data_IF_972225341919
#
_entry.id   IF_972225341919
#
_cell.length_a   1.000
_cell.length_b   1.000
_cell.length_c   1.000
_cell.angle_alpha   90.00
_cell.angle_beta   90.00
_cell.angle_gamma   90.00
#
_symmetry.space_group_name_H-M   'P 1'
#
loop_
_entity.id
_entity.type
_entity.pdbx_description
1 polymer ?
#
# COMPACT_ATOMS: atom_id res chain seq x y z
N UNK A 1 3.96 -25.83 -12.69
CA UNK A 1 2.72 -24.97 -12.64
C UNK A 1 2.46 -26.04 -10.88
N UNK A 2 2.39 -25.27 -10.40
CA UNK A 2 2.22 -25.37 -8.85
C UNK A 2 1.29 -23.87 -8.00
N UNK A 3 0.33 -23.86 -8.18
CA UNK A 3 -0.88 -23.02 -7.51
C UNK A 3 -1.08 -23.79 -6.08
N UNK A 4 0.23 -23.31 -5.20
CA UNK A 4 -0.22 -23.60 -3.50
C UNK A 4 -1.47 -23.03 -3.01
N UNK A 5 -2.35 -23.31 -3.44
CA UNK A 5 -3.66 -22.99 -2.27
C UNK A 5 -3.46 -23.98 -1.15
N UNK A 6 -3.04 -23.22 -0.13
CA UNK A 6 -2.73 -23.84 1.44
C UNK A 6 -3.98 -22.64 2.29
N UNK A 7 -5.10 -23.30 1.62
CA UNK A 7 -6.31 -22.97 3.02
C UNK A 7 -7.65 -22.58 1.92
N UNK A 8 -8.82 -22.84 3.08
CA UNK A 8 -9.99 -22.96 2.13
C UNK A 8 -10.49 -21.21 1.76
N UNK A 9 -10.48 -20.72 0.52
CA UNK A 9 -11.46 -19.76 0.85
C UNK A 9 -13.03 -19.96 1.33
N UNK A 10 -13.31 -19.99 2.32
CA UNK A 10 -14.47 -20.00 2.76
C UNK A 10 -15.40 -18.32 2.77
N UNK A 11 -16.16 -17.86 1.46
CA UNK A 11 -17.50 -17.27 1.35
C UNK A 11 -17.22 -15.91 1.29
N UNK A 12 -16.67 -15.61 -0.10
CA UNK A 12 -16.52 -13.99 -0.44
C UNK A 12 -18.10 -13.97 -0.64
N UNK A 13 -18.89 -13.86 -0.24
CA UNK A 13 -20.30 -12.85 -0.56
C UNK A 13 -20.66 -11.80 0.67
N UNK A 14 -20.21 -10.90 0.69
CA UNK A 14 -20.39 -9.74 1.65
C UNK A 14 -19.73 -8.46 0.66
N UNK A 15 -20.12 -7.42 0.42
CA UNK A 15 -19.61 -6.33 0.43
C UNK A 15 -17.91 -5.88 1.39
N UNK A 16 -17.04 -6.14 0.42
CA UNK A 16 -15.53 -5.15 1.05
C UNK A 16 -16.17 -4.41 1.12
N UNK A 17 -16.83 -4.05 2.40
CA UNK A 17 -17.12 -2.28 2.79
C UNK A 17 -15.65 -2.08 3.93
N UNK A 18 -15.34 -1.02 3.36
CA UNK A 18 -13.95 -0.47 4.15
C UNK A 18 -14.40 -0.20 5.53
N UNK A 19 -14.31 -1.41 5.81
CA UNK A 19 -14.13 -1.10 7.52
C UNK A 19 -12.84 -1.33 8.20
N UNK A 20 -13.06 0.22 8.80
CA UNK A 20 -11.82 0.59 9.92
C UNK A 20 -12.63 -0.12 11.27
N UNK A 21 -11.95 -1.65 11.58
CA UNK A 21 -12.44 -2.18 12.44
C UNK A 21 -11.89 -0.83 13.68
N UNK A 22 -13.18 -0.62 14.21
CA UNK A 22 -13.84 0.16 15.66
C UNK A 22 -13.89 -0.52 17.00
N UNK A 23 -12.41 -0.66 17.59
CA UNK A 23 -12.21 -1.02 18.82
C UNK A 23 -12.42 -0.63 19.76
N UNK A 24 -13.65 -0.14 20.25
CA UNK A 24 -14.02 1.30 21.10
C UNK A 24 -14.05 0.30 22.61
N UNK A 25 -12.67 0.83 23.49
CA UNK A 25 -12.56 0.97 25.00
C UNK A 25 -11.85 2.18 25.05
N UNK A 26 -12.32 2.72 25.90
CA UNK A 26 -11.61 3.75 27.29
C UNK A 26 -10.41 4.59 26.89
N UNK A 27 -10.82 6.15 26.87
CA UNK A 27 -10.18 7.43 27.79
C UNK A 27 -9.21 7.58 27.60
N UNK A 28 -7.98 7.46 26.82
CA UNK A 28 -6.64 7.61 26.56
C UNK A 28 -7.11 8.44 24.98
N UNK A 29 -7.35 9.06 23.89
CA UNK A 29 -7.41 9.04 22.88
C UNK A 29 -5.62 9.33 22.17
N UNK A 30 -5.57 7.77 22.47
CA UNK A 30 -4.58 7.52 21.70
C UNK A 30 -4.42 7.65 20.34
N UNK A 31 -3.35 8.52 19.93
CA UNK A 31 -3.37 8.74 18.25
C UNK A 31 -2.52 7.55 17.82
N UNK A 32 -3.86 7.49 16.86
CA UNK A 32 -3.00 5.98 16.21
C UNK A 32 -2.02 6.67 14.98
N UNK A 33 -1.19 5.86 14.81
CA UNK A 33 0.12 5.75 13.77
C UNK A 33 -0.32 5.03 12.20
N UNK A 34 -0.10 6.49 11.14
CA UNK A 34 -0.81 5.85 9.69
C UNK A 34 0.81 5.93 8.70
N UNK A 35 0.68 5.53 7.95
CA UNK A 35 1.55 5.75 6.75
C UNK A 35 0.40 5.94 5.42
N UNK A 36 1.19 6.60 4.98
CA UNK A 36 0.25 7.33 3.53
C UNK A 36 1.41 6.86 2.54
N UNK A 37 1.20 6.26 1.51
CA UNK A 37 1.67 6.15 0.28
C UNK A 37 1.37 6.42 -0.94
N UNK A 38 2.28 7.46 -1.69
CA UNK A 38 1.46 8.20 -2.50
C UNK A 38 2.45 7.63 -3.96
N UNK A 39 1.19 7.69 -5.12
CA UNK A 39 2.03 7.71 -6.23
C UNK A 39 2.37 8.22 -7.48
N UNK A 40 3.30 7.81 -8.32
CA UNK A 40 3.16 8.27 -9.59
C UNK A 40 4.03 10.12 -9.35
N UNK A 41 4.97 10.24 -8.18
CA UNK A 41 5.28 11.25 -7.88
C UNK A 41 7.11 11.00 -8.13
N UNK A 42 7.59 12.26 -8.32
CA UNK A 42 8.75 12.56 -7.91
C UNK A 42 9.79 10.97 -8.97
N UNK A 43 9.06 10.81 -10.37
CA UNK A 43 9.87 9.74 -11.38
C UNK A 43 9.85 10.55 -12.57
N UNK A 44 10.84 10.44 -13.09
CA UNK A 44 11.12 10.48 -14.86
C UNK A 44 11.39 12.27 -14.84
N UNK A 45 11.74 12.88 -13.34
CA UNK A 45 11.65 14.45 -13.54
C UNK A 45 9.86 15.17 -13.66
N UNK A 46 9.11 14.16 -13.33
CA UNK A 46 7.68 14.73 -13.67
C UNK A 46 7.42 14.54 -12.35
N UNK A 47 6.12 15.23 -11.97
CA UNK A 47 4.66 14.89 -10.91
C UNK A 47 5.83 15.71 -9.78
N UNK A 48 6.76 16.71 -9.76
CA UNK A 48 7.75 17.05 -8.61
C UNK A 48 6.72 17.07 -7.38
N UNK A 49 7.19 16.53 -6.17
CA UNK A 49 6.43 16.49 -4.97
C UNK A 49 7.99 17.24 -3.59
N UNK A 50 7.70 17.88 -3.16
CA UNK A 50 8.76 18.55 -2.16
C UNK A 50 8.10 17.69 -0.68
N UNK A 51 8.78 16.90 -0.36
CA UNK A 51 8.73 16.05 0.49
C UNK A 51 8.65 17.04 2.25
N UNK A 52 9.38 17.93 2.26
CA UNK A 52 9.40 19.12 3.19
C UNK A 52 8.20 20.03 3.60
N UNK A 53 7.98 20.45 2.24
CA UNK A 53 6.65 21.16 1.56
C UNK A 53 5.02 20.13 2.22
N UNK A 54 5.32 19.08 1.42
CA UNK A 54 3.86 18.22 2.18
C UNK A 54 3.79 18.01 3.74
N UNK A 55 5.39 17.55 4.23
CA UNK A 55 5.14 17.20 5.44
C UNK A 55 4.24 18.13 6.17
N UNK A 56 4.88 19.87 5.88
CA UNK A 56 4.00 20.98 6.49
C UNK A 56 2.56 21.09 6.11
N UNK A 57 2.13 21.20 5.04
CA UNK A 57 0.69 21.15 4.46
C UNK A 57 0.28 20.13 5.26
N UNK A 58 0.42 19.04 5.65
CA UNK A 58 -0.46 17.89 6.15
C UNK A 58 -0.10 17.84 8.00
N UNK A 59 1.02 18.98 8.70
CA UNK A 59 0.86 19.32 9.78
C UNK A 59 -0.12 20.48 9.87
N UNK A 60 -0.37 21.22 8.80
CA UNK A 60 -1.46 22.47 8.97
C UNK A 60 -2.88 22.19 8.58
N UNK A 61 -3.09 20.88 8.28
CA UNK A 61 -4.41 20.01 8.72
C UNK A 61 -4.48 18.96 10.20
N UNK A 62 -3.41 19.31 11.25
CA UNK A 62 -4.16 18.76 12.24
C UNK A 62 -3.05 17.55 12.68
N UNK A 63 -2.51 17.20 11.56
CA UNK A 63 -1.42 15.90 12.07
C UNK A 63 -0.02 15.74 12.66
N UNK A 64 0.24 15.50 13.58
CA UNK A 64 1.28 15.17 14.32
C UNK A 64 2.15 14.32 14.23
N UNK A 65 3.55 14.30 14.54
CA UNK A 65 4.49 13.30 14.19
C UNK A 65 4.72 13.40 12.74
N UNK A 66 4.49 14.04 11.76
CA UNK A 66 4.88 13.96 10.36
C UNK A 66 6.07 13.80 9.94
N UNK A 67 6.18 12.91 9.11
CA UNK A 67 7.85 11.83 8.91
C UNK A 67 7.61 11.85 7.56
N UNK A 68 8.83 10.95 6.73
CA UNK A 68 8.85 10.94 5.29
C UNK A 68 9.77 9.74 5.04
N UNK A 69 9.76 8.87 4.64
CA UNK A 69 11.02 7.85 4.23
C UNK A 69 11.05 7.47 2.81
N UNK A 70 12.53 8.36 1.79
CA UNK A 70 12.74 8.51 0.96
C UNK A 70 11.67 9.30 -0.27
N UNK A 71 12.07 9.66 -1.26
CA UNK A 71 10.89 10.90 -1.82
C UNK A 71 10.03 9.60 -2.76
N UNK A 72 10.28 8.65 -2.81
CA UNK A 72 8.98 7.75 -3.29
C UNK A 72 7.69 7.92 -2.89
N UNK A 73 7.31 9.00 -1.72
CA UNK A 73 5.74 9.28 -1.06
C UNK A 73 5.66 8.16 -0.04
N UNK A 74 6.30 7.67 1.07
CA UNK A 74 5.80 7.20 2.24
C UNK A 74 6.23 8.47 3.32
N UNK A 75 4.81 8.76 3.76
CA UNK A 75 4.88 9.68 4.74
C UNK A 75 4.03 9.16 6.25
N UNK A 76 4.43 9.29 7.02
CA UNK A 76 3.80 8.83 8.39
C UNK A 76 3.47 10.16 9.51
N UNK A 77 2.46 9.90 10.02
CA UNK A 77 1.83 10.68 11.01
C UNK A 77 1.11 9.94 11.87
N UNK A 78 0.90 10.62 12.79
CA UNK A 78 -0.19 10.48 14.04
C UNK A 78 -1.65 11.19 14.05
N UNK A 79 -2.47 10.62 14.24
CA UNK A 79 -3.85 11.31 14.58
C UNK A 79 -4.88 10.45 15.32
N UNK A 80 -5.63 11.67 15.98
CA UNK A 80 -6.60 11.03 16.57
C UNK A 80 -8.61 10.83 16.10
N UNK A 81 -8.32 11.23 14.36
CA UNK A 81 -9.57 11.33 13.74
C UNK A 81 -9.44 9.97 12.45
N UNK A 82 -10.85 9.63 12.29
CA UNK A 82 -10.80 8.10 11.80
C UNK A 82 -10.64 8.08 10.70
N UNK A 83 -9.92 7.33 9.75
CA UNK A 83 -9.13 7.01 8.43
C UNK A 83 -10.10 7.74 7.45
N UNK A 84 -11.59 7.63 7.46
CA UNK A 84 -12.54 8.20 6.33
C UNK A 84 -12.02 10.05 6.51
N UNK A 85 -12.01 10.41 7.76
CA UNK A 85 -11.70 11.96 7.99
C UNK A 85 -10.34 12.38 7.47
N UNK A 86 -9.13 11.74 7.80
CA UNK A 86 -7.88 11.78 7.60
C UNK A 86 -7.76 11.66 5.91
N UNK A 87 -8.79 10.64 5.33
CA UNK A 87 -8.70 10.80 3.49
C UNK A 87 -9.02 11.38 3.22
N UNK A 88 -10.14 12.26 2.86
CA UNK A 88 -10.52 13.38 3.01
C UNK A 88 -10.15 14.61 3.13
N UNK A 89 -9.22 14.87 4.75
CA UNK A 89 -7.96 15.83 4.51
C UNK A 89 -7.18 15.84 3.58
N UNK A 90 -6.16 14.64 3.31
CA UNK A 90 -5.18 13.94 2.21
C UNK A 90 -5.82 14.33 1.24
N UNK A 91 -6.96 14.31 0.57
CA UNK A 91 -7.45 14.60 -0.70
C UNK A 91 -7.48 16.48 -0.79
N UNK A 92 -7.75 16.48 -0.13
CA UNK A 92 -8.07 17.95 -0.25
C UNK A 92 -6.52 18.58 -0.43
N UNK A 93 -5.61 18.57 0.58
CA UNK A 93 -4.19 18.77 1.02
C UNK A 93 -3.76 18.65 -0.78
N UNK A 94 -3.71 17.06 -1.33
CA UNK A 94 -3.47 16.76 -2.51
C UNK A 94 -3.86 17.61 -3.66
N UNK A 95 -5.03 17.72 -4.14
CA UNK A 95 -6.32 18.63 -4.84
C UNK A 95 -5.67 20.23 -4.97
N UNK A 96 -5.38 20.48 -3.69
CA UNK A 96 -5.46 22.45 -3.51
C UNK A 96 -3.89 22.21 -3.87
N UNK A 97 -2.92 21.72 -3.84
CA UNK A 97 -1.37 21.86 -3.88
C UNK A 97 -0.65 21.31 -5.21
N UNK A 98 -1.42 20.84 -5.98
CA UNK A 98 -0.63 19.57 -6.94
C UNK A 98 -1.44 20.04 -7.88
N UNK A 99 -1.31 20.34 -9.23
CA UNK A 99 -1.84 20.10 -10.48
C UNK A 99 -2.18 19.08 -11.33
N UNK A 100 -1.87 17.88 -10.76
CA UNK A 100 -2.18 16.44 -10.98
C UNK A 100 -2.32 15.62 -10.36
N UNK A 101 -3.44 14.53 -10.60
CA UNK A 101 -3.80 13.62 -9.58
C UNK A 101 -2.48 12.68 -8.80
N UNK A 102 -2.89 12.56 -7.54
CA UNK A 102 -2.23 11.91 -6.53
C UNK A 102 -2.75 11.05 -6.39
N UNK A 103 -2.89 9.90 -6.68
CA UNK A 103 -3.05 8.42 -6.27
C UNK A 103 -2.76 8.02 -4.67
N UNK A 104 -3.39 7.52 -4.01
CA UNK A 104 -2.90 7.47 -2.36
C UNK A 104 -3.19 5.71 -2.26
N UNK A 105 -1.87 5.09 -1.12
CA UNK A 105 -3.12 4.56 -0.20
C UNK A 105 -2.59 4.80 1.45
N UNK A 106 -3.51 4.13 2.08
CA UNK A 106 -3.48 4.96 3.56
C UNK A 106 -3.52 3.63 4.47
N UNK A 107 -2.71 3.49 5.26
CA UNK A 107 -2.58 2.35 6.09
C UNK A 107 -2.53 2.35 8.00
N UNK A 108 -3.30 2.23 8.77
CA UNK A 108 -2.53 2.03 9.72
C UNK A 108 -1.83 1.72 10.38
N UNK A 109 -0.91 1.33 11.62
CA UNK A 109 0.08 1.04 11.64
C UNK A 109 -0.29 -0.69 11.71
N UNK A 110 -1.59 -0.59 12.87
CA UNK A 110 -1.97 -2.03 12.72
C UNK A 110 -2.92 -2.89 11.22
N UNK A 111 -3.62 -2.47 10.74
CA UNK A 111 -3.45 -3.11 9.41
C UNK A 111 -2.40 -3.25 8.43
N UNK A 112 -0.97 -2.10 8.58
CA UNK A 112 0.04 -2.71 7.90
C UNK A 112 0.65 -4.03 8.31
N UNK A 113 0.53 -3.84 9.57
CA UNK A 113 1.42 -5.00 10.51
C UNK A 113 0.46 -6.62 10.16
N UNK A 114 -0.81 -6.25 10.05
CA UNK A 114 -1.81 -6.81 10.21
C UNK A 114 -1.63 -8.03 9.03
N UNK A 115 -1.30 -7.36 7.61
CA UNK A 115 -0.73 -7.13 5.97
C UNK A 115 0.45 -8.10 6.26
N UNK A 116 1.65 -7.88 6.79
CA UNK A 116 2.60 -8.42 6.95
C UNK A 116 2.94 -9.96 7.74
N UNK A 117 1.80 -9.73 9.01
CA UNK A 117 1.64 -10.71 9.81
C UNK A 117 0.96 -12.45 8.65
N UNK A 118 0.54 -11.94 8.18
CA UNK A 118 -1.03 -12.34 7.22
C UNK A 118 0.22 -13.16 5.77
N UNK A 119 1.47 -12.97 5.44
CA UNK A 119 1.68 -13.23 4.14
C UNK A 119 1.80 -15.12 4.76
N UNK A 120 2.35 -15.32 3.04
CA UNK A 120 2.72 -16.74 3.59
C UNK A 120 4.08 -17.13 3.87
N UNK A 121 4.54 -18.37 4.06
CA UNK A 121 5.96 -18.51 4.52
C UNK A 121 6.78 -18.26 3.26
N UNK A 122 6.26 -18.83 1.88
CA UNK A 122 7.21 -18.57 1.17
C UNK A 122 7.94 -17.05 0.90
N UNK A 123 6.81 -16.16 1.21
CA UNK A 123 7.07 -14.68 0.76
C UNK A 123 9.12 -14.30 1.80
N UNK A 124 9.41 -15.83 2.70
CA UNK A 124 10.41 -15.41 3.37
C UNK A 124 11.54 -15.87 2.50
N UNK A 125 11.37 -17.01 1.80
CA UNK A 125 12.05 -17.10 0.32
C UNK A 125 12.87 -16.14 -0.42
N UNK A 126 13.77 -16.25 -0.42
CA UNK A 126 14.94 -15.53 -1.61
C UNK A 126 14.36 -15.73 -2.84
N UNK A 127 13.97 -14.18 -3.01
CA UNK A 127 13.42 -14.13 -4.68
C UNK A 127 13.91 -13.34 -5.42
N UNK A 128 14.52 -13.12 -6.63
CA UNK A 128 15.25 -11.76 -7.61
C UNK A 128 14.07 -10.43 -6.94
N UNK A 129 13.04 -10.70 -7.25
CA UNK A 129 12.84 -9.39 -6.61
C UNK A 129 10.77 -9.70 -5.84
N UNK A 130 10.31 -9.01 -5.20
CA UNK A 130 9.59 -8.58 -4.04
C UNK A 130 9.01 -7.56 -5.03
N UNK A 131 7.34 -6.89 -5.24
CA UNK A 131 6.99 -5.89 -4.97
C UNK A 131 5.50 -5.80 -4.33
N UNK A 132 4.91 -4.90 -3.42
CA UNK A 132 3.54 -5.28 -2.79
C UNK A 132 2.71 -3.95 -3.98
N UNK A 133 1.75 -4.46 -4.33
CA UNK A 133 1.40 -3.20 -4.93
C UNK A 133 -0.15 -3.38 -4.17
N UNK A 134 -0.37 -1.99 -3.59
CA UNK A 134 -1.25 -1.31 -2.57
C UNK A 134 -2.36 -0.63 -3.46
N UNK A 135 -3.43 -0.94 -2.77
CA UNK A 135 -4.93 -1.01 -2.91
C UNK A 135 -4.90 0.64 -2.41
N UNK A 136 -4.85 1.47 -3.72
CA UNK A 136 -5.15 2.73 -3.76
C UNK A 136 -6.93 3.86 -3.45
N UNK A 137 -7.70 4.24 -3.22
CA UNK A 137 -8.48 4.99 -3.20
C UNK A 137 -8.99 5.18 -4.49
N UNK A 138 -10.09 4.11 -4.65
CA UNK A 138 -10.25 4.53 -6.18
C UNK A 138 -10.06 2.86 -7.39
N UNK A 139 -9.33 2.24 -6.24
CA UNK A 139 -9.34 0.67 -7.08
C UNK A 139 -10.38 0.07 -6.58
N UNK A 140 -10.38 -0.81 -8.28
CA UNK A 140 -11.53 -1.62 -8.23
C UNK A 140 -10.93 -3.04 -7.80
N UNK A 141 -11.15 -3.59 -6.42
CA UNK A 141 -10.26 -4.60 -5.58
C UNK A 141 -10.88 -5.44 -6.62
N UNK A 142 -12.22 -5.49 -6.86
CA UNK A 142 -12.74 -7.23 -7.67
C UNK A 142 -12.11 -7.25 -8.97
N UNK A 143 -11.42 -6.23 -9.75
CA UNK A 143 -10.96 -6.54 -10.96
C UNK A 143 -9.22 -7.08 -10.39
N UNK A 144 -8.91 -6.38 -9.51
CA UNK A 144 -7.76 -6.86 -9.79
C UNK A 144 -7.64 -8.41 -8.63
N UNK A 145 -8.49 -8.66 -8.13
CA UNK A 145 -8.38 -10.23 -7.75
C UNK A 145 -8.75 -10.76 -9.18
N UNK A 146 -9.95 -10.63 -9.78
CA UNK A 146 -9.75 -11.38 -10.63
C UNK A 146 -8.95 -11.36 -11.96
N UNK A 147 -8.10 -10.33 -12.48
CA UNK A 147 -7.14 -10.34 -12.99
C UNK A 147 -6.03 -11.29 -12.45
N UNK A 148 -5.69 -11.61 -11.09
CA UNK A 148 -4.84 -12.21 -10.34
C UNK A 148 -5.47 -13.92 -10.68
N UNK A 149 -6.65 -13.48 -10.44
CA UNK A 149 -6.88 -15.46 -10.49
C UNK A 149 -7.23 -16.27 -11.77
N UNK A 150 -7.21 -15.35 -13.11
CA UNK A 150 -7.65 -15.52 -14.12
C UNK A 150 -6.22 -15.35 -15.06
N UNK A 151 -4.96 -15.51 -14.26
CA UNK A 151 -3.88 -14.83 -14.72
C UNK A 151 -2.77 -16.36 -14.65
N UNK A 152 -2.17 -16.65 -15.76
CA UNK A 152 -1.07 -17.67 -15.66
C UNK A 152 0.23 -17.05 -15.19
N UNK A 153 1.19 -17.52 -14.33
CA UNK A 153 2.13 -17.24 -13.69
C UNK A 153 3.18 -17.84 -14.54
N UNK A 154 4.08 -17.29 -14.39
CA UNK A 154 5.71 -17.76 -14.87
C UNK A 154 6.87 -17.16 -14.07
N UNK A 155 7.46 -18.27 -13.30
CA UNK A 155 8.52 -17.86 -12.41
C UNK A 155 8.16 -16.61 -11.61
N UNK A 156 6.92 -17.21 -11.02
CA UNK A 156 6.21 -15.96 -10.24
C UNK A 156 5.53 -16.58 -9.22
N UNK A 157 5.57 -15.93 -8.16
CA UNK A 157 4.38 -16.23 -6.47
C UNK A 157 3.45 -15.02 -6.48
N UNK A 158 2.13 -15.25 -6.72
CA UNK A 158 1.50 -14.10 -5.86
C UNK A 158 0.69 -14.51 -4.83
N UNK A 159 -0.01 -13.45 -3.98
CA UNK A 159 -0.39 -13.61 -2.69
C UNK A 159 -1.46 -12.16 -2.72
N UNK A 160 -2.82 -12.37 -2.56
CA UNK A 160 -3.70 -11.17 -2.65
C UNK A 160 -3.90 -11.13 -0.67
N UNK A 161 -3.33 -9.74 -0.39
CA UNK A 161 -3.62 -9.53 1.18
C UNK A 161 -4.79 -9.15 1.54
N UNK A 162 -5.65 -8.23 2.21
CA UNK A 162 -6.48 -7.08 2.62
C UNK A 162 -6.56 -6.07 1.70
N UNK A 163 -5.14 -5.38 1.91
CA UNK A 163 -4.78 -4.01 1.14
C UNK A 163 -4.35 -4.04 0.23
N UNK A 164 -3.33 -5.03 -0.22
CA UNK A 164 -2.55 -5.02 -1.15
C UNK A 164 -2.46 -6.56 -2.13
N UNK A 165 -1.40 -6.49 -2.92
CA UNK A 165 -1.35 -8.10 -3.95
C UNK A 165 0.06 -7.97 -3.27
N UNK A 166 0.82 -8.82 -2.90
CA UNK A 166 2.37 -9.56 -2.79
C UNK A 166 2.60 -10.26 -4.23
N UNK A 167 3.46 -9.73 -4.84
CA UNK A 167 4.18 -10.03 -5.89
C UNK A 167 5.66 -10.58 -6.31
N UNK A 168 5.90 -11.88 -6.33
CA UNK A 168 7.63 -12.04 -5.91
C UNK A 168 7.67 -12.83 -7.62
N UNK A 169 8.98 -12.57 -7.85
CA UNK A 169 9.67 -13.08 -9.12
C UNK A 169 10.87 -13.63 -8.32
N UNK A 170 10.71 -14.99 -9.08
CA UNK A 170 11.84 -15.74 -8.75
C UNK A 170 13.44 -15.98 -9.50
N UNK A 171 13.22 -15.49 -10.74
CA UNK A 171 14.46 -15.08 -12.00
C UNK A 171 14.04 -13.70 -12.35
N UNK A 172 14.91 -13.08 -12.11
CA UNK A 172 15.18 -11.34 -13.11
C UNK A 172 16.05 -11.33 -14.18
N UNK A 173 16.44 -12.98 -14.94
CA UNK A 173 16.76 -13.04 -16.09
C UNK A 173 15.50 -13.25 -17.16
N UNK A 174 14.08 -13.68 -16.24
CA UNK A 174 13.47 -14.19 -16.91
C UNK A 174 11.63 -13.23 -16.77
N UNK A 175 12.14 -11.97 -16.10
CA UNK A 175 11.62 -11.19 -15.48
C UNK A 175 10.86 -10.82 -16.90
N UNK A 176 11.03 -10.53 -18.03
CA UNK A 176 10.21 -10.23 -19.51
C UNK A 176 9.46 -10.91 -19.74
N UNK A 177 9.17 -12.15 -19.29
CA UNK A 177 8.53 -13.19 -19.57
C UNK A 177 7.49 -13.20 -18.48
N UNK A 178 7.58 -12.87 -17.13
CA UNK A 178 6.19 -12.25 -16.38
C UNK A 178 5.02 -12.33 -16.70
N UNK A 179 4.52 -12.14 -16.01
CA UNK A 179 2.88 -12.12 -16.25
C UNK A 179 2.62 -10.68 -15.64
N UNK A 180 3.24 -10.34 -14.82
CA UNK A 180 3.46 -8.82 -14.25
C UNK A 180 4.22 -8.03 -15.24
N UNK A 181 5.12 -8.31 -15.85
CA UNK A 181 5.89 -7.27 -16.68
C UNK A 181 4.92 -7.39 -18.28
N UNK A 182 4.17 -8.39 -18.59
CA UNK A 182 3.75 -8.49 -19.85
C UNK A 182 2.18 -7.65 -19.65
N UNK A 183 1.55 -7.74 -18.60
CA UNK A 183 0.08 -7.79 -18.12
C UNK A 183 -0.18 -6.91 -17.66
N UNK A 184 -0.06 -6.63 -16.45
CA UNK A 184 -0.46 -6.03 -15.36
C UNK A 184 -0.33 -4.25 -15.68
N UNK A 185 0.71 -3.71 -16.30
CA UNK A 185 0.94 -2.55 -16.62
C UNK A 185 -0.41 -2.14 -17.93
N UNK A 186 -0.93 -3.17 -18.34
CA UNK A 186 -2.06 -2.96 -19.52
C UNK A 186 -3.44 -2.79 -18.71
N UNK A 187 -3.37 -3.21 -17.41
CA UNK A 187 -4.74 -3.37 -16.92
C UNK A 187 -5.25 -1.92 -16.15
N UNK A 188 -6.54 -1.59 -16.72
CA UNK A 188 -6.95 -0.20 -16.12
C UNK A 188 -6.90 0.23 -14.93
N UNK A 189 -6.74 -0.73 -14.02
CA UNK A 189 -6.42 -0.78 -12.50
C UNK A 189 -5.27 -0.37 -12.06
N UNK A 190 -4.33 -0.57 -12.84
CA UNK A 190 -2.57 -0.10 -12.86
C UNK A 190 -2.52 1.11 -12.23
N UNK A 191 -3.31 2.35 -12.76
CA UNK A 191 -3.46 3.14 -12.22
C UNK A 191 -3.39 3.95 -11.15
N UNK A 192 -4.18 2.76 -10.44
CA UNK A 192 -5.20 3.19 -9.10
C UNK A 192 -4.43 2.34 -7.93
N UNK A 193 -3.47 1.26 -8.19
CA UNK A 193 -2.51 1.03 -7.39
C UNK A 193 -1.13 1.34 -7.03
N UNK A 194 -0.29 1.61 -5.62
CA UNK A 194 0.77 2.31 -5.33
C UNK A 194 1.59 0.75 -5.50
N UNK A 195 2.85 1.04 -5.73
CA UNK A 195 3.75 -0.24 -5.87
C UNK A 195 5.30 0.31 -5.01
N UNK A 196 5.46 -0.67 -3.71
CA UNK A 196 6.15 -0.72 -3.14
C UNK A 196 7.67 -2.05 -3.32
N UNK A 197 8.99 -2.05 -3.35
CA UNK A 197 9.86 -2.85 -3.30
C UNK A 197 9.42 -4.02 -1.53
N UNK A 198 10.03 -5.01 -1.82
CA UNK A 198 9.87 -5.40 -0.57
C UNK A 198 10.70 -5.03 0.17
N UNK A 199 11.66 -4.67 -0.23
CA UNK A 199 12.85 -3.75 1.15
C UNK A 199 12.37 -2.46 1.79
N UNK A 200 11.39 -2.03 0.65
CA UNK A 200 10.75 -0.93 1.04
C UNK A 200 9.78 -1.02 1.88
N UNK A 201 9.10 -2.11 1.61
CA UNK A 201 7.68 -2.86 2.68
C UNK A 201 8.25 -3.18 3.91
N UNK A 202 9.09 -3.75 3.97
CA UNK A 202 9.82 -3.93 5.31
C UNK A 202 10.40 -3.07 6.11
N UNK A 203 11.20 -1.82 5.82
CA UNK A 203 11.51 -0.78 6.27
C UNK A 203 10.41 -0.08 6.90
N UNK A 204 9.24 0.48 5.88
CA UNK A 204 8.03 0.65 6.09
C UNK A 204 7.62 0.07 7.79
N UNK A 205 7.29 -1.19 7.59
CA UNK A 205 6.99 -1.60 9.03
C UNK A 205 7.56 -1.71 10.23
N UNK A 206 9.18 -1.76 10.04
CA UNK A 206 10.01 -1.45 11.07
C UNK A 206 9.83 0.46 11.65
N UNK A 207 9.52 1.37 10.58
CA UNK A 207 9.40 2.78 11.34
C UNK A 207 7.99 2.74 11.78
N UNK A 208 7.09 2.28 11.36
CA UNK A 208 5.74 1.75 11.93
C UNK A 208 5.41 1.22 13.64
N UNK A 209 6.81 0.26 13.48
CA UNK A 209 6.85 -0.09 14.91
C UNK A 209 7.82 0.58 16.05
N UNK A 210 9.03 1.12 15.52
CA UNK A 210 9.47 2.40 16.40
C UNK A 210 8.36 3.41 16.88
N UNK A 211 8.60 3.82 18.56
CA UNK A 211 7.83 5.02 19.19
C UNK A 211 8.25 6.02 19.04
N UNK A 212 9.60 6.68 17.76
CA UNK A 212 10.03 7.43 17.93
C UNK A 212 9.72 8.14 16.53
N UNK A 213 9.72 9.72 16.21
CA UNK A 213 9.93 10.09 15.13
C UNK A 213 11.11 9.81 14.51
N UNK A 214 10.98 9.84 12.86
CA UNK A 214 12.41 9.30 12.17
C UNK A 214 13.16 10.43 12.30
#
# INVERSE_FOLDING_TARGET
MFLIHDGPVQGWGERVSWRVCYNRATSEVSRMRYVLLLRGINVGGKNKVVMSELKELLKGEGFSDVDSYINSGNLFFASDESAEKIVLKVEKVLEENYEFSIPFALFSKEDYLEEMAGLPKWWKDDFARKDILFFSRGTEVSEVIRFVEESEFYNERVYIGKGAVFWAKIDEAEYQKTTYHKKILKQPFYKTITIRNGKTFDKIAEILQTEKPL
#
